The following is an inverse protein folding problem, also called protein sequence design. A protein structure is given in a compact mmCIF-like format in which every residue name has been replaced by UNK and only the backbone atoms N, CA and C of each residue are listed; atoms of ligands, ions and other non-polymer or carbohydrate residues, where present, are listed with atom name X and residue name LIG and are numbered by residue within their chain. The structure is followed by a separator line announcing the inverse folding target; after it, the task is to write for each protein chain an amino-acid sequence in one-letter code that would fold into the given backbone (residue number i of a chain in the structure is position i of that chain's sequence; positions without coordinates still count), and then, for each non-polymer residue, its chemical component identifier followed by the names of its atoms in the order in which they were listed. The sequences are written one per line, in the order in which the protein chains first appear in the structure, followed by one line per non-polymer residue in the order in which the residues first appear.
data_IF_850085067870
#
_entry.id   IF_850085067870
#
_cell.length_a   1.000
_cell.length_b   1.000
_cell.length_c   1.000
_cell.angle_alpha   90.00
_cell.angle_beta   90.00
_cell.angle_gamma   90.00
#
_symmetry.space_group_name_H-M   'P 1'
#
loop_
_entity.id
_entity.type
_entity.pdbx_description
1 polymer ?
#
# COMPACT_ATOMS: atom_id res chain seq x y z
N UNK A 1 -19.33 -2.74 -6.32
CA UNK A 1 -18.92 -1.54 -5.28
C UNK A 1 -19.40 -0.54 -6.14
N UNK A 2 -18.87 0.25 -7.69
CA UNK A 2 -19.96 1.19 -8.12
C UNK A 2 -21.46 1.48 -7.98
N UNK A 3 -21.80 0.77 -8.59
CA UNK A 3 -23.64 0.62 -8.58
C UNK A 3 -23.70 0.30 -7.22
N UNK A 4 -23.44 -0.34 -6.31
CA UNK A 4 -23.60 0.12 -4.77
C UNK A 4 -23.76 1.49 -4.28
N UNK A 5 -22.43 2.01 -4.91
CA UNK A 5 -22.10 3.74 -4.30
C UNK A 5 -22.93 4.71 -5.12
N UNK A 6 -23.38 4.08 -6.68
CA UNK A 6 -24.34 4.89 -7.10
C UNK A 6 -25.66 5.33 -7.04
N UNK A 7 -26.12 3.73 -5.99
CA UNK A 7 -27.38 3.52 -5.35
C UNK A 7 -27.62 4.39 -4.68
N UNK A 8 -26.43 3.88 -3.10
CA UNK A 8 -26.59 4.94 -2.00
C UNK A 8 -27.01 6.27 -2.38
N UNK A 9 -26.40 7.10 -3.54
CA UNK A 9 -26.56 8.39 -4.14
C UNK A 9 -27.94 9.18 -4.61
N UNK A 10 -28.52 8.09 -5.28
CA UNK A 10 -29.54 7.74 -6.52
C UNK A 10 -30.72 7.73 -5.16
N UNK A 11 -30.91 7.13 -3.88
CA UNK A 11 -31.85 6.62 -3.36
C UNK A 11 -32.48 7.77 -2.23
N UNK A 12 -33.63 8.21 -2.11
CA UNK A 12 -34.05 9.58 -1.64
C UNK A 12 -34.35 10.99 -2.70
N UNK A 13 -33.72 10.49 -3.98
CA UNK A 13 -33.82 12.02 -4.90
C UNK A 13 -34.81 12.20 -5.57
N UNK A 14 -35.01 12.85 -6.18
CA UNK A 14 -35.85 13.31 -7.06
C UNK A 14 -35.33 13.13 -8.47
N UNK A 15 -36.05 12.91 -9.13
CA UNK A 15 -35.64 12.66 -10.59
C UNK A 15 -36.43 13.54 -11.38
N UNK A 16 -35.55 14.03 -12.83
CA UNK A 16 -36.23 15.37 -12.85
C UNK A 16 -36.55 14.62 -14.40
N UNK A 17 -35.72 13.87 -14.99
CA UNK A 17 -36.56 12.94 -16.35
C UNK A 17 -35.53 11.36 -16.28
N UNK A 18 -35.44 11.17 -17.11
CA UNK A 18 -34.89 9.48 -17.29
C UNK A 18 -35.91 8.72 -18.46
N UNK A 19 -35.67 7.61 -18.71
CA UNK A 19 -36.11 6.45 -19.52
C UNK A 19 -37.07 5.74 -18.77
N UNK A 20 -38.17 6.01 -18.84
CA UNK A 20 -39.80 5.69 -17.66
C UNK A 20 -40.52 6.01 -16.87
N UNK A 21 -39.01 7.44 -16.51
CA UNK A 21 -39.15 8.06 -15.05
C UNK A 21 -40.30 9.43 -15.32
N UNK A 22 -41.40 9.75 -14.13
CA UNK A 22 -42.01 10.77 -14.92
C UNK A 22 -40.98 11.93 -13.89
N UNK A 23 -41.45 13.30 -14.23
CA UNK A 23 -40.77 14.40 -13.43
C UNK A 23 -41.57 14.12 -12.06
N UNK A 24 -40.65 14.48 -11.23
CA UNK A 24 -40.68 14.91 -9.57
C UNK A 24 -40.82 12.70 -8.93
N UNK A 25 -40.42 11.77 -9.93
CA UNK A 25 -40.70 10.50 -9.35
C UNK A 25 -39.10 10.28 -8.42
N UNK A 26 -39.49 9.82 -6.87
CA UNK A 26 -38.55 9.69 -5.90
C UNK A 26 -38.11 8.55 -6.39
N UNK A 27 -36.66 8.36 -6.20
CA UNK A 27 -36.05 6.90 -6.75
C UNK A 27 -35.86 5.89 -5.60
N UNK A 28 -36.42 5.12 -5.20
CA UNK A 28 -36.66 3.93 -4.09
C UNK A 28 -35.65 2.60 -4.28
N UNK A 29 -35.16 2.20 -3.65
CA UNK A 29 -34.11 0.84 -3.73
C UNK A 29 -34.82 0.03 -4.61
N UNK A 30 -36.20 -0.05 -4.64
CA UNK A 30 -37.22 -1.91 -5.47
C UNK A 30 -37.17 -0.98 -6.89
N UNK A 31 -37.24 0.82 -7.27
CA UNK A 31 -37.20 1.25 -8.59
C UNK A 31 -36.19 1.30 -9.37
N UNK A 32 -34.68 0.89 -8.87
CA UNK A 32 -33.15 0.95 -8.93
C UNK A 32 -33.20 -0.68 -9.16
N UNK A 33 -33.64 -1.30 -8.62
CA UNK A 33 -33.64 -3.21 -8.67
C UNK A 33 -34.49 -3.35 -10.30
N UNK A 34 -36.05 -2.72 -10.43
CA UNK A 34 -36.55 -3.42 -11.93
C UNK A 34 -35.83 -2.74 -12.93
N UNK A 35 -34.89 -1.92 -12.78
CA UNK A 35 -34.40 -0.68 -13.60
C UNK A 35 -32.79 -1.73 -13.76
N UNK A 36 -32.65 -1.49 -15.98
CA UNK A 36 -31.19 -2.23 -16.18
C UNK A 36 -30.58 -0.94 -15.00
N UNK A 37 -29.33 -1.42 -14.78
CA UNK A 37 -28.11 -0.58 -14.56
C UNK A 37 -28.14 0.17 -15.58
N UNK A 38 -27.64 -0.17 -16.75
CA UNK A 38 -27.40 0.44 -17.86
C UNK A 38 -28.39 1.96 -17.72
N UNK A 39 -29.60 1.67 -17.65
CA UNK A 39 -30.42 2.93 -17.87
C UNK A 39 -30.43 3.84 -16.31
N UNK A 40 -29.73 3.43 -15.02
CA UNK A 40 -28.99 4.04 -14.06
C UNK A 40 -28.31 5.19 -14.70
N UNK A 41 -27.66 5.78 -15.35
CA UNK A 41 -26.64 6.62 -16.30
C UNK A 41 -27.47 7.59 -16.95
N UNK A 42 -29.22 7.08 -17.23
CA UNK A 42 -29.65 7.97 -17.96
C UNK A 42 -30.84 8.95 -17.26
N UNK A 43 -30.40 8.53 -16.09
CA UNK A 43 -31.85 9.58 -15.04
C UNK A 43 -30.91 10.85 -15.07
N UNK A 44 -32.03 12.14 -15.19
CA UNK A 44 -31.21 12.99 -14.65
C UNK A 44 -31.75 13.79 -13.26
N UNK A 45 -30.85 14.09 -12.38
CA UNK A 45 -31.14 14.51 -11.48
C UNK A 45 -31.68 16.04 -11.23
N UNK A 46 -32.40 16.74 -10.61
CA UNK A 46 -32.36 17.92 -10.15
C UNK A 46 -30.97 19.11 -9.40
N UNK A 47 -30.00 18.13 -9.19
CA UNK A 47 -28.76 18.23 -8.47
C UNK A 47 -27.83 17.92 -9.77
N UNK A 48 -27.16 19.23 -10.25
CA UNK A 48 -26.06 19.23 -11.63
C UNK A 48 -24.73 18.27 -10.82
N UNK A 49 -24.61 18.38 -9.64
CA UNK A 49 -23.51 17.74 -9.01
C UNK A 49 -23.40 16.16 -9.37
N UNK A 50 -24.55 15.59 -8.85
CA UNK A 50 -24.80 14.03 -8.82
C UNK A 50 -24.74 13.67 -10.86
N UNK A 51 -25.42 14.74 -11.74
CA UNK A 51 -25.13 14.23 -13.13
C UNK A 51 -23.47 14.05 -13.50
N UNK A 52 -22.91 15.10 -12.73
CA UNK A 52 -21.36 14.72 -13.60
C UNK A 52 -20.96 13.50 -12.85
N UNK A 53 -21.36 12.96 -11.75
CA UNK A 53 -20.79 12.10 -11.12
C UNK A 53 -20.94 10.75 -11.78
N UNK A 54 -22.64 10.88 -12.28
CA UNK A 54 -23.58 9.86 -12.60
C UNK A 54 -22.30 9.54 -14.29
N UNK A 55 -22.03 11.24 -14.94
CA UNK A 55 -21.54 10.56 -16.33
C UNK A 55 -19.93 10.29 -16.50
N UNK A 56 -19.48 10.72 -15.40
CA UNK A 56 -17.94 10.39 -14.71
C UNK A 56 -18.01 8.43 -14.19
N UNK A 57 -18.55 8.57 -13.59
CA UNK A 57 -18.61 6.78 -13.38
C UNK A 57 -19.39 5.76 -14.88
N UNK A 58 -20.00 6.30 -15.55
CA UNK A 58 -20.37 6.00 -16.76
C UNK A 58 -19.20 5.87 -18.06
N UNK A 59 -18.54 6.89 -17.94
CA UNK A 59 -17.31 7.01 -18.50
C UNK A 59 -16.00 6.18 -17.93
N UNK A 60 -15.43 6.11 -17.04
CA UNK A 60 -14.88 5.10 -16.39
C UNK A 60 -15.32 3.73 -16.48
N UNK A 61 -16.88 3.38 -16.52
CA UNK A 61 -16.98 2.09 -16.52
C UNK A 61 -16.60 1.51 -17.89
N UNK A 62 -17.03 2.28 -19.00
CA UNK A 62 -16.89 2.25 -20.26
C UNK A 62 -15.09 2.33 -20.80
N UNK A 63 -14.43 2.75 -20.63
CA UNK A 63 -13.27 2.64 -20.30
C UNK A 63 -12.62 1.43 -19.64
N UNK A 64 -13.24 1.05 -18.50
CA UNK A 64 -12.45 -0.06 -17.62
C UNK A 64 -12.78 -1.58 -18.56
N UNK A 65 -14.31 -1.33 -19.25
CA UNK A 65 -14.76 -2.57 -20.04
C UNK A 65 -14.34 -2.43 -21.22
N UNK A 66 -13.83 -1.41 -22.23
CA UNK A 66 -12.75 -1.94 -23.24
C UNK A 66 -11.37 -2.45 -22.91
N UNK A 67 -10.55 -1.49 -22.01
CA UNK A 67 -9.59 -2.65 -21.32
C UNK A 67 -9.60 -4.02 -21.17
N UNK A 68 -10.47 -4.22 -20.62
CA UNK A 68 -11.02 -6.23 -20.23
C UNK A 68 -11.26 -6.54 -21.28
N UNK A 69 -12.08 -5.80 -22.16
CA UNK A 69 -12.33 -6.50 -23.90
C UNK A 69 -11.14 -6.50 -24.57
N UNK A 70 -10.13 -5.12 -24.64
CA UNK A 70 -9.11 -5.64 -25.01
C UNK A 70 -8.01 -6.62 -24.40
N UNK A 71 -8.04 -7.02 -23.10
CA UNK A 71 -7.07 -7.86 -22.81
C UNK A 71 -8.01 -9.65 -22.88
N UNK A 72 -9.74 -9.33 -22.74
CA UNK A 72 -9.63 -10.65 -23.16
C UNK A 72 -9.60 -10.72 -25.02
N UNK A 73 -9.57 -10.45 -25.80
CA UNK A 73 -9.04 -10.78 -27.20
C UNK A 73 -7.69 -10.82 -27.29
N UNK A 74 -7.05 -9.96 -26.67
CA UNK A 74 -5.30 -10.28 -26.17
C UNK A 74 -4.93 -11.80 -26.04
N UNK A 75 -5.87 -12.75 -24.76
CA UNK A 75 -5.74 -13.87 -24.03
C UNK A 75 -6.26 -14.98 -25.16
N UNK A 76 -7.81 -14.37 -26.03
CA UNK A 76 -7.73 -15.24 -26.82
C UNK A 76 -7.37 -15.43 -28.11
N UNK A 77 -6.48 -14.09 -28.60
CA UNK A 77 -5.55 -14.18 -29.77
C UNK A 77 -4.45 -15.24 -29.01
N UNK A 78 -3.69 -15.07 -27.83
CA UNK A 78 -2.90 -15.62 -27.88
C UNK A 78 -2.89 -17.34 -27.70
N UNK A 79 -4.31 -17.85 -27.05
CA UNK A 79 -4.93 -18.68 -27.01
C UNK A 79 -4.93 -19.87 -28.34
N UNK A 80 -5.38 -19.28 -28.91
CA UNK A 80 -6.02 -19.38 -30.75
C UNK A 80 -4.30 -19.43 -31.60
N UNK A 81 -3.46 -18.58 -31.27
CA UNK A 81 -2.15 -18.42 -32.12
C UNK A 81 -1.45 -19.81 -31.60
N UNK A 82 -1.71 -20.49 -30.42
CA UNK A 82 -0.70 -21.84 -29.57
C UNK A 82 0.47 -21.58 -29.46
N UNK A 83 0.81 -22.63 -28.48
CA UNK A 83 2.04 -21.69 -28.46
C UNK A 83 3.17 -22.72 -29.92
N UNK A 84 4.16 -22.71 -29.97
CA UNK A 84 5.33 -22.80 -31.64
C UNK A 84 6.20 -24.10 -30.61
N UNK A 85 5.38 -25.17 -30.67
CA UNK A 85 5.89 -26.36 -30.15
C UNK A 85 6.64 -26.83 -30.96
N UNK A 86 7.61 -27.47 -30.54
CA UNK A 86 8.68 -28.58 -31.51
C UNK A 86 7.83 -29.85 -32.10
N UNK A 87 7.90 -30.15 -33.44
CA UNK A 87 7.80 -31.35 -33.77
C UNK A 87 7.58 -32.51 -33.03
N UNK A 88 6.29 -32.89 -32.56
CA UNK A 88 6.13 -34.16 -31.72
C UNK A 88 5.71 -33.60 -30.74
N UNK A 89 5.75 -32.27 -30.33
CA UNK A 89 5.19 -32.10 -28.83
C UNK A 89 3.83 -31.70 -28.34
N UNK A 90 3.83 -32.23 -28.01
CA UNK A 90 1.78 -32.30 -27.67
C UNK A 90 1.09 -30.94 -26.71
N UNK A 91 2.59 -30.71 -25.44
CA UNK A 91 2.30 -29.89 -24.25
C UNK A 91 3.64 -29.34 -23.59
N UNK A 92 3.88 -28.21 -23.69
CA UNK A 92 4.77 -27.92 -22.26
C UNK A 92 4.32 -27.46 -21.28
N UNK A 93 4.40 -28.23 -20.68
CA UNK A 93 4.35 -27.81 -18.51
C UNK A 93 5.71 -27.28 -17.88
N UNK A 94 5.33 -26.35 -17.76
CA UNK A 94 6.39 -25.64 -16.65
C UNK A 94 6.47 -25.90 -15.39
N UNK A 95 7.36 -26.39 -14.51
CA UNK A 95 6.94 -26.78 -13.31
C UNK A 95 8.18 -26.03 -12.53
N UNK A 96 7.44 -25.28 -11.38
CA UNK A 96 8.31 -24.40 -10.76
C UNK A 96 9.00 -25.10 -9.13
N UNK A 97 10.31 -25.27 -8.79
CA UNK A 97 10.08 -25.79 -7.60
C UNK A 97 10.59 -25.06 -7.12
N UNK A 98 10.43 -24.53 -5.49
CA UNK A 98 10.22 -23.82 -4.49
C UNK A 98 11.35 -24.67 -3.18
N UNK A 99 12.47 -24.76 -3.10
CA UNK A 99 13.15 -25.14 -2.17
C UNK A 99 13.69 -24.13 -1.26
N UNK A 100 13.55 -24.02 0.36
CA UNK A 100 13.59 -23.63 1.60
C UNK A 100 14.84 -24.13 1.76
N UNK A 101 15.86 -23.36 1.84
CA UNK A 101 17.37 -23.57 2.21
C UNK A 101 17.44 -22.51 3.54
N UNK A 102 18.56 -22.81 4.72
CA UNK A 102 19.03 -22.19 5.62
C UNK A 102 20.33 -21.75 5.13
N UNK A 103 20.62 -20.02 5.33
CA UNK A 103 21.62 -19.89 5.40
C UNK A 103 22.54 -20.36 6.13
N UNK A 104 23.81 -20.24 5.77
CA UNK A 104 25.06 -20.59 6.36
C UNK A 104 26.25 -19.61 5.96
N UNK A 105 26.88 -19.83 7.31
CA UNK A 105 28.41 -18.58 6.77
C UNK A 105 29.27 -19.14 5.90
N UNK A 106 29.31 -18.07 5.48
CA UNK A 106 30.42 -18.53 3.88
C UNK A 106 29.08 -17.93 2.19
N UNK A 107 27.76 -17.98 2.82
CA UNK A 107 26.89 -17.58 1.88
C UNK A 107 27.10 -16.16 1.66
N UNK A 108 26.81 -16.09 0.49
CA UNK A 108 26.75 -14.45 -0.74
C UNK A 108 25.60 -13.82 0.17
N UNK A 109 25.33 -12.55 1.09
CA UNK A 109 24.14 -11.54 0.59
C UNK A 109 24.55 -10.26 -0.15
N UNK A 110 23.12 -9.84 -0.32
CA UNK A 110 23.23 -8.58 -0.76
C UNK A 110 22.14 -7.24 -0.77
N UNK A 111 22.29 -6.36 -0.39
CA UNK A 111 21.08 -5.18 -0.69
C UNK A 111 20.85 -4.72 -2.06
N UNK A 112 20.13 -4.13 -2.37
CA UNK A 112 19.67 -3.40 -3.00
C UNK A 112 20.22 -2.20 -3.54
N UNK A 113 21.73 -2.19 -3.01
CA UNK A 113 22.56 -0.87 -3.30
C UNK A 113 23.97 -1.58 -3.51
N UNK A 114 24.10 -2.08 -4.16
CA UNK A 114 25.52 -2.88 -4.44
C UNK A 114 26.06 -3.55 -3.44
N UNK A 115 25.51 -3.37 -2.16
CA UNK A 115 26.36 -3.65 -1.27
C UNK A 115 26.10 -5.04 -0.79
N UNK A 116 27.29 -5.92 -1.13
CA UNK A 116 27.67 -7.40 -1.05
C UNK A 116 28.24 -7.84 -0.35
N UNK A 117 27.85 -8.74 0.39
CA UNK A 117 28.95 -9.29 1.65
C UNK A 117 28.76 -10.93 1.93
N UNK A 118 29.48 -11.87 2.55
CA UNK A 118 29.52 -12.90 3.01
C UNK A 118 29.23 -13.25 4.12
N UNK A 119 28.54 -13.84 4.71
CA UNK A 119 28.05 -14.50 6.34
C UNK A 119 28.61 -14.86 6.87
N UNK A 120 29.82 -14.04 8.03
CA UNK A 120 30.87 -14.00 9.15
C UNK A 120 30.06 -15.31 10.30
N UNK A 121 29.09 -15.01 10.48
CA UNK A 121 28.58 -15.79 11.45
C UNK A 121 27.51 -15.60 11.60
N UNK A 122 26.48 -16.48 12.57
CA UNK A 122 24.94 -16.63 12.18
C UNK A 122 25.28 -17.01 14.77
N UNK A 123 24.70 -15.71 14.96
CA UNK A 123 24.55 -15.92 16.17
C UNK A 123 23.03 -16.05 16.86
N UNK A 124 23.17 -16.76 18.16
CA UNK A 124 22.06 -16.87 18.90
C UNK A 124 21.47 -15.17 18.71
N UNK A 125 19.94 -15.27 19.12
CA UNK A 125 19.17 -14.22 18.97
C UNK A 125 19.46 -13.20 20.62
N UNK A 126 19.70 -14.73 21.48
CA UNK A 126 20.41 -13.63 22.71
C UNK A 126 21.35 -12.60 22.42
N UNK A 127 22.50 -13.15 22.12
CA UNK A 127 23.77 -12.61 21.61
C UNK A 127 23.80 -11.83 21.12
N UNK A 128 23.00 -11.31 20.07
CA UNK A 128 22.80 -10.09 19.20
C UNK A 128 22.27 -8.92 19.73
N UNK A 129 23.37 -7.67 19.69
CA UNK A 129 22.75 -6.24 19.93
C UNK A 129 21.24 -5.87 19.65
N UNK A 130 20.73 -5.60 21.15
CA UNK A 130 19.21 -5.17 21.40
C UNK A 130 19.13 -3.88 21.99
N UNK A 131 17.66 -3.18 21.40
CA UNK A 131 17.68 -2.37 21.89
C UNK A 131 17.15 -1.89 23.31
N UNK A 132 16.98 -0.76 23.73
CA UNK A 132 16.27 -0.53 25.28
C UNK A 132 15.21 -0.91 25.50
N UNK A 133 14.18 -1.90 24.27
CA UNK A 133 12.74 -2.58 24.33
C UNK A 133 13.13 -4.03 24.47
N UNK A 134 14.54 -4.14 24.12
CA UNK A 134 15.04 -5.41 23.72
C UNK A 134 14.65 -6.39 22.64
N UNK A 135 14.46 -5.38 21.71
CA UNK A 135 14.18 -5.79 20.49
C UNK A 135 15.62 -6.11 19.49
N UNK A 136 16.12 -7.39 19.72
CA UNK A 136 17.51 -7.60 19.07
C UNK A 136 17.61 -7.23 17.47
N UNK A 137 18.44 -6.87 17.02
CA UNK A 137 18.71 -6.30 15.61
C UNK A 137 18.66 -7.61 14.26
N UNK A 138 18.38 -7.92 13.38
CA UNK A 138 18.47 -8.94 12.70
C UNK A 138 20.08 -8.87 11.83
N UNK A 139 20.47 -7.90 11.20
CA UNK A 139 21.98 -8.15 10.76
C UNK A 139 22.67 -6.70 11.61
N UNK A 140 23.86 -7.38 11.65
CA UNK A 140 25.22 -6.34 11.53
C UNK A 140 25.85 -6.43 10.49
N UNK A 141 25.92 -5.16 9.85
CA UNK A 141 27.30 -4.95 8.55
C UNK A 141 28.55 -4.27 8.96
N UNK A 142 29.16 -4.81 8.20
CA UNK A 142 30.39 -3.81 8.48
C UNK A 142 30.18 -2.31 7.36
N UNK A 143 30.38 -1.67 8.20
CA UNK A 143 30.57 -0.15 8.29
C UNK A 143 31.74 0.77 6.97
N UNK A 144 32.22 -0.05 6.97
CA UNK A 144 33.84 0.34 6.34
C UNK A 144 33.27 0.15 4.81
N UNK A 145 32.33 -1.01 4.37
CA UNK A 145 31.44 -1.15 2.85
C UNK A 145 30.75 -0.09 2.56
N UNK A 146 30.46 1.02 3.36
CA UNK A 146 29.88 2.08 2.84
C UNK A 146 30.91 3.37 1.89
N UNK A 147 31.50 3.87 2.71
CA UNK A 147 32.76 4.67 2.33
C UNK A 147 33.49 4.34 1.26
N UNK A 148 33.73 3.12 1.16
CA UNK A 148 34.80 3.07 0.00
C UNK A 148 33.84 2.64 -1.26
N UNK A 149 32.43 2.57 -1.48
CA UNK A 149 31.83 2.29 -2.09
C UNK A 149 30.80 3.32 -2.29
N UNK A 150 30.93 4.27 -1.64
CA UNK A 150 29.82 5.79 -2.06
C UNK A 150 28.13 5.61 -2.25
N UNK A 151 28.12 4.30 -1.30
CA UNK A 151 26.27 3.88 -1.50
C UNK A 151 25.55 4.49 -0.44
N UNK A 152 25.41 5.25 -0.70
CA UNK A 152 24.84 6.09 0.60
C UNK A 152 23.17 5.76 0.82
N UNK A 153 22.86 5.10 -0.55
CA UNK A 153 21.34 5.11 -0.75
C UNK A 153 21.00 3.45 0.03
N UNK A 154 21.27 2.97 0.99
CA UNK A 154 21.61 1.86 1.49
C UNK A 154 20.98 2.62 2.91
N UNK A 155 22.09 3.22 3.45
CA UNK A 155 21.50 4.56 4.56
C UNK A 155 20.20 4.77 4.50
N UNK A 156 19.66 5.39 3.56
CA UNK A 156 18.66 6.24 3.62
C UNK A 156 17.68 5.13 3.34
N UNK A 157 18.03 4.38 2.89
CA UNK A 157 16.84 3.10 2.92
C UNK A 157 16.42 2.25 4.69
N UNK A 158 17.82 2.32 5.54
CA UNK A 158 17.31 1.61 6.40
C UNK A 158 16.64 2.92 7.42
N UNK A 159 17.13 4.50 7.12
CA UNK A 159 16.38 5.13 8.06
C UNK A 159 14.63 5.42 7.84
N UNK A 160 14.53 5.61 6.50
CA UNK A 160 13.46 5.58 6.02
C UNK A 160 12.29 4.10 6.62
N UNK A 161 13.39 2.95 6.64
CA UNK A 161 12.69 2.27 7.41
C UNK A 161 12.21 2.00 8.41
N UNK A 162 13.36 2.55 8.99
CA UNK A 162 13.15 2.60 10.70
C UNK A 162 11.90 3.40 10.82
N UNK A 163 12.17 4.96 10.36
CA UNK A 163 11.18 5.50 10.48
C UNK A 163 9.50 5.20 10.43
N UNK A 164 9.68 3.80 9.33
CA UNK A 164 7.60 3.33 9.29
C UNK A 164 7.54 2.27 9.92
N UNK A 165 8.84 1.84 10.88
CA UNK A 165 8.06 0.96 11.47
C UNK A 165 8.38 1.54 13.04
N UNK A 166 8.67 2.37 13.11
CA UNK A 166 8.44 3.82 14.29
C UNK A 166 6.87 4.16 14.39
N UNK A 167 6.57 4.61 13.15
CA UNK A 167 5.25 5.04 12.40
C UNK A 167 4.19 4.37 13.06
N UNK A 168 4.07 2.98 12.80
CA UNK A 168 3.51 1.64 12.91
C UNK A 168 3.49 1.20 14.70
N UNK A 169 4.65 1.50 14.75
CA UNK A 169 4.37 0.93 16.26
C UNK A 169 3.56 2.17 16.87
N UNK A 170 3.83 3.32 16.81
CA UNK A 170 3.08 4.60 17.23
C UNK A 170 1.60 4.38 16.93
N UNK A 171 1.15 3.75 15.42
CA UNK A 171 -0.60 3.71 15.43
C UNK A 171 -0.69 2.54 16.48
N UNK A 172 0.05 1.52 16.71
CA UNK A 172 -0.03 0.33 17.62
C UNK A 172 -0.36 0.49 18.81
N UNK A 173 0.17 1.92 19.40
CA UNK A 173 0.10 2.05 20.82
C UNK A 173 -1.05 3.03 20.96
N UNK A 174 -1.29 3.87 19.79
CA UNK A 174 -2.58 4.62 19.58
C UNK A 174 -3.91 3.89 19.74
N UNK A 175 -3.87 2.53 19.04
CA UNK A 175 -5.21 1.48 18.91
C UNK A 175 -5.02 1.04 20.51
N UNK A 176 -3.69 0.32 21.01
CA UNK A 176 -4.40 0.04 22.62
C UNK A 176 -4.20 0.70 23.40
N UNK A 177 -4.26 1.88 23.41
CA UNK A 177 -4.94 3.14 24.53
C UNK A 177 -6.31 3.69 23.93
N UNK A 178 -6.78 2.75 23.09
CA UNK A 178 -8.16 2.93 22.79
C UNK A 178 -8.17 4.85 22.29
N UNK A 179 -7.44 5.05 22.06
CA UNK A 179 -7.47 7.08 21.50
C UNK A 179 -8.95 6.99 20.61
N UNK A 180 -9.09 8.26 20.64
CA UNK A 180 -10.33 8.96 20.02
C UNK A 180 -9.84 8.42 18.10
N UNK A 181 -10.93 7.93 17.46
CA UNK A 181 -10.70 7.99 15.86
C UNK A 181 -10.10 9.16 15.57
N UNK A 182 -11.30 10.40 15.51
CA UNK A 182 -10.29 11.52 15.28
C UNK A 182 -8.87 12.09 15.57
N UNK A 183 -8.27 11.54 16.23
CA UNK A 183 -6.50 11.52 16.37
C UNK A 183 -5.89 10.76 15.78
N UNK A 184 -6.80 9.44 15.75
CA UNK A 184 -5.71 7.97 14.56
C UNK A 184 -5.95 9.52 13.26
N UNK A 185 -7.28 9.77 12.98
CA UNK A 185 -7.34 10.34 11.54
C UNK A 185 -6.46 11.14 11.38
N UNK A 186 -6.21 12.09 11.79
CA UNK A 186 -5.33 13.30 12.38
C UNK A 186 -3.58 12.72 11.87
N UNK A 187 -3.74 11.85 12.35
CA UNK A 187 -2.34 11.22 12.82
C UNK A 187 -1.94 10.90 11.15
N UNK A 188 -3.27 9.79 10.62
CA UNK A 188 -2.69 9.10 9.50
C UNK A 188 -2.61 10.07 8.24
N UNK A 189 -3.66 11.12 8.49
CA UNK A 189 -3.33 12.58 7.40
C UNK A 189 -1.91 13.00 7.78
N UNK A 190 -1.10 13.47 8.70
CA UNK A 190 -0.01 13.70 8.95
C UNK A 190 1.11 13.08 8.17
N UNK A 191 1.04 11.51 8.26
CA UNK A 191 1.59 10.93 7.60
C UNK A 191 1.62 10.74 6.26
N UNK A 192 0.87 10.61 5.10
CA UNK A 192 0.27 10.92 4.07
C UNK A 192 0.36 12.02 3.80
N UNK A 193 0.21 13.03 4.37
CA UNK A 193 0.86 14.64 3.41
C UNK A 193 1.97 14.71 3.28
N UNK A 194 2.70 14.27 4.72
CA UNK A 194 4.24 14.10 4.01
C UNK A 194 4.49 13.37 3.29
N UNK A 195 4.03 12.63 2.96
CA UNK A 195 5.00 11.49 1.97
C UNK A 195 4.50 12.47 0.43
N UNK A 196 3.75 13.20 0.18
CA UNK A 196 3.45 13.52 -0.75
C UNK A 196 1.90 13.72 -1.40
N UNK A 197 1.43 12.48 -1.38
CA UNK A 197 0.34 11.61 -1.33
C UNK A 197 -1.04 12.16 -1.51
N UNK A 198 -1.54 13.35 -2.22
CA UNK A 198 -2.69 14.09 -2.81
C UNK A 198 -3.90 13.10 -2.03
N UNK A 199 -3.54 11.86 -3.10
CA UNK A 199 -4.60 11.28 -3.40
C UNK A 199 -5.27 10.41 -2.15
N UNK A 200 -4.44 10.02 -0.74
CA UNK A 200 -4.58 8.86 0.19
C UNK A 200 -5.55 10.32 1.08
N UNK A 201 -5.19 11.63 0.90
CA UNK A 201 -5.70 12.41 2.08
C UNK A 201 -7.41 12.48 1.12
N UNK A 202 -7.57 12.18 0.72
CA UNK A 202 -8.96 12.26 -0.28
C UNK A 202 -9.48 11.48 -0.21
N UNK A 203 -8.89 10.17 0.36
CA UNK A 203 -9.26 8.20 0.71
C UNK A 203 -9.88 9.04 2.07
N UNK A 204 -8.80 9.15 2.63
CA UNK A 204 -8.98 9.65 3.91
C UNK A 204 -10.13 10.34 4.67
N UNK A 205 -10.40 10.85 4.21
CA UNK A 205 -11.79 12.13 4.27
C UNK A 205 -13.04 11.23 3.84
N UNK A 206 -12.95 10.33 3.16
CA UNK A 206 -14.37 9.58 2.40
C UNK A 206 -14.33 8.32 3.17
N UNK A 207 -13.12 8.14 4.21
CA UNK A 207 -13.41 6.61 4.89
C UNK A 207 -14.32 6.70 5.98
N UNK A 208 -15.00 5.56 6.49
CA UNK A 208 -15.89 5.73 7.33
C UNK A 208 -15.02 5.42 9.01
N UNK A 209 -15.19 5.41 10.03
CA UNK A 209 -14.67 4.93 11.16
C UNK A 209 -14.37 3.81 11.30
N UNK A 210 -14.96 2.59 10.90
CA UNK A 210 -14.52 1.11 11.00
C UNK A 210 -13.15 1.18 9.69
N UNK A 211 -13.35 1.14 8.29
CA UNK A 211 -12.43 1.08 7.46
C UNK A 211 -11.61 2.19 8.02
N UNK A 212 -11.07 3.12 8.98
CA UNK A 212 -9.99 3.96 9.17
C UNK A 212 -9.50 3.24 10.04
N UNK A 213 -10.01 2.36 11.24
CA UNK A 213 -9.57 1.59 12.66
C UNK A 213 -9.19 0.67 11.44
N UNK A 214 -9.81 -0.37 10.44
CA UNK A 214 -9.09 -1.53 10.21
C UNK A 214 -7.88 -0.93 9.40
N UNK A 215 -7.84 -0.16 8.24
CA UNK A 215 -6.77 0.67 8.09
C UNK A 215 -5.64 0.85 8.91
N UNK A 216 -5.91 1.12 10.33
CA UNK A 216 -4.92 1.60 10.88
C UNK A 216 -4.28 0.18 11.29
N UNK A 217 -5.48 -0.76 11.66
CA UNK A 217 -4.89 -2.40 12.54
C UNK A 217 -3.86 -2.69 11.32
N UNK A 218 -4.13 -2.78 10.07
CA UNK A 218 -2.83 -3.43 8.87
C UNK A 218 -1.24 -2.21 8.90
N UNK A 219 -1.48 -1.19 9.37
CA UNK A 219 -0.25 -0.35 9.60
C UNK A 219 0.63 -0.64 10.85
N UNK A 220 -0.22 -1.04 11.56
CA UNK A 220 0.38 -1.38 12.96
C UNK A 220 2.29 -2.04 13.06
N UNK A 221 1.98 -2.77 12.43
CA UNK A 221 3.66 -3.62 11.87
C UNK A 221 4.06 -2.58 11.58
N UNK A 222 4.22 -1.37 10.45
CA UNK A 222 4.85 -0.49 9.68
C UNK A 222 4.19 0.28 8.82
N UNK A 223 4.41 1.46 8.53
CA UNK A 223 4.19 2.09 7.14
C UNK A 223 4.66 1.78 5.94
N UNK A 224 4.08 1.28 4.86
CA UNK A 224 4.57 0.91 3.69
C UNK A 224 4.96 2.59 2.84
N UNK A 225 6.23 2.19 2.30
CA UNK A 225 6.79 3.27 1.56
C UNK A 225 7.25 2.73 0.35
N UNK A 226 6.60 3.74 -0.77
CA UNK A 226 7.15 3.28 -2.06
C UNK A 226 7.88 4.23 -2.46
N UNK A 227 9.41 4.02 -2.87
CA UNK A 227 9.79 5.12 -3.48
C UNK A 227 10.53 4.90 -5.27
N UNK A 228 9.46 5.46 -6.03
CA UNK A 228 9.70 5.43 -7.28
C UNK A 228 11.39 5.18 -8.04
N UNK A 229 11.58 4.83 -8.99
CA UNK A 229 12.85 5.10 -9.53
C UNK A 229 12.66 6.41 -10.31
N UNK A 230 14.09 7.05 -9.72
CA UNK A 230 14.82 8.35 -9.93
C UNK A 230 13.52 9.44 -8.95
N UNK A 231 12.58 9.02 -8.20
CA UNK A 231 11.99 9.60 -7.31
C UNK A 231 11.96 9.38 -5.73
N UNK A 232 13.14 9.23 -5.25
CA UNK A 232 13.14 8.29 -4.04
C UNK A 232 13.29 9.20 -2.68
N UNK A 233 12.96 9.14 -1.56
CA UNK A 233 13.00 10.29 -0.53
C UNK A 233 14.11 10.99 -0.22
N UNK A 234 13.95 11.89 0.03
CA UNK A 234 14.99 12.88 0.37
C UNK A 234 15.30 13.05 1.89
N UNK A 235 16.33 13.37 2.11
CA UNK A 235 16.93 13.55 3.96
C UNK A 235 16.15 14.38 4.26
N UNK A 236 15.61 15.40 4.37
CA UNK A 236 14.46 16.38 4.55
C UNK A 236 13.20 15.42 5.01
N UNK A 237 12.98 14.77 4.46
CA UNK A 237 11.51 14.05 4.44
C UNK A 237 11.93 12.63 5.51
N UNK A 238 12.60 12.26 5.25
CA UNK A 238 13.00 10.99 6.63
C UNK A 238 13.09 11.71 7.67
N UNK A 239 13.61 12.70 7.76
CA UNK A 239 14.20 13.24 8.99
C UNK A 239 12.52 13.83 9.57
N UNK A 240 11.48 14.45 8.94
CA UNK A 240 10.67 14.80 9.51
C UNK A 240 9.37 13.68 9.39
N UNK A 241 9.63 12.21 8.80
CA UNK A 241 8.91 11.37 9.25
C UNK A 241 9.49 10.98 10.83
N UNK A 242 10.92 10.35 10.95
CA UNK A 242 11.39 9.80 12.21
C UNK A 242 11.45 10.66 13.27
N UNK A 243 10.53 12.62 13.18
CA UNK A 243 9.94 13.01 14.25
C UNK A 243 8.61 13.16 14.63
N UNK A 244 8.03 12.87 13.38
CA UNK A 244 6.56 12.38 14.00
C UNK A 244 6.63 10.24 13.93
N UNK A 245 7.61 9.78 14.13
CA UNK A 245 7.55 8.45 14.62
C UNK A 245 8.39 8.76 16.41
N UNK A 246 8.16 9.94 16.87
CA UNK A 246 9.01 10.21 17.85
C UNK A 246 10.61 9.67 18.17
N UNK A 247 10.99 9.26 16.64
CA UNK A 247 12.57 8.40 17.08
C UNK A 247 13.58 10.23 16.99
N UNK A 248 14.87 9.50 17.43
CA UNK A 248 16.54 10.37 16.96
C UNK A 248 15.89 10.90 15.59
N UNK A 249 16.51 12.22 15.23
CA UNK A 249 16.35 12.39 13.31
C UNK A 249 17.90 12.02 12.95
N UNK A 250 19.01 11.98 14.05
CA UNK A 250 20.33 11.20 13.58
C UNK A 250 20.18 10.09 12.80
N UNK A 251 18.95 9.34 13.59
CA UNK A 251 18.16 7.67 13.23
C UNK A 251 19.44 6.40 13.78
N UNK A 252 20.48 7.13 14.57
CA UNK A 252 21.24 6.43 15.42
C UNK A 252 20.05 6.20 16.60
N UNK A 253 20.40 5.01 17.73
CA UNK A 253 20.35 4.53 18.64
C UNK A 253 20.92 3.93 19.35
N UNK A 254 20.77 3.77 20.75
CA UNK A 254 21.93 2.96 22.03
C UNK A 254 21.33 1.85 21.44
N UNK A 255 22.61 1.20 21.06
CA UNK A 255 22.25 -0.67 21.06
C UNK A 255 23.09 -1.11 22.70
N UNK A 256 22.45 -2.44 22.94
CA UNK A 256 23.15 -2.97 24.54
C UNK A 256 23.70 -4.35 23.71
N UNK A 257 25.30 -5.14 23.78
CA UNK A 257 25.74 -5.86 23.13
C UNK A 257 24.54 -7.39 24.22
N UNK A 258 24.03 -8.13 23.38
CA UNK A 258 23.62 -9.26 24.05
C UNK A 258 24.57 -10.20 25.16
N UNK A 259 26.09 -10.29 24.74
CA UNK A 259 26.47 -10.87 24.97
C UNK A 259 27.18 -10.26 26.69
N UNK A 260 27.73 -9.11 26.54
CA UNK A 260 28.73 -8.21 27.76
C UNK A 260 27.73 -7.67 28.17
N UNK A 261 26.32 -7.29 28.16
CA UNK A 261 25.56 -6.04 28.10
C UNK A 261 26.28 -4.63 28.63
N UNK A 262 27.32 -4.22 27.47
CA UNK A 262 27.74 -2.86 27.12
C UNK A 262 26.77 -2.26 26.09
N UNK A 263 27.15 -1.01 25.95
CA UNK A 263 26.41 0.17 25.37
C UNK A 263 27.25 0.69 24.17
#
# INVERSE_FOLDING_TARGET
ATFERLSAALVGQKAVGGKGLKKGTEITTDLLAEMDKKEWFKIRMAEESLNEQLEKAEAQLAERRKELDERFEDKKRKLATGDDLAPGVLKIVKVYLAVKRRIQPGDKMAGRHGNKGVISVIMPIEDMPHDEHGEPVDIVLNPLGVPSRMNVGQILETHLGLAAKGLGQKIDRMLQEQRKVAEVRDFLEQVYNRTGNSKAKTQLDTMTDAELIDMAHNLRAGVPMATPVFDGAQEAEIKALLRLADLPESGQMTLIDGRTGDT
#
